data_IF_114298823918
#
_entry.id   IF_114298823918
#
_cell.length_a   1.000
_cell.length_b   1.000
_cell.length_c   1.000
_cell.angle_alpha   90.00
_cell.angle_beta   90.00
_cell.angle_gamma   90.00
#
_symmetry.space_group_name_H-M   'P 1'
#
loop_
_entity.id
_entity.type
_entity.pdbx_description
1 polymer ?
#
# COMPACT_ATOMS: atom_id res chain seq x y z
N UNK A 1 10.15 27.92 8.79
CA UNK A 1 9.91 27.36 8.96
C UNK A 1 9.97 27.30 8.70
N UNK A 2 9.90 27.66 8.88
CA UNK A 2 9.17 27.06 8.41
C UNK A 2 9.06 25.98 8.69
N UNK A 3 9.18 25.78 8.72
CA UNK A 3 9.84 24.63 9.16
C UNK A 3 9.21 24.02 8.56
N UNK A 4 9.34 23.45 8.03
CA UNK A 4 8.53 22.50 7.44
C UNK A 4 8.15 21.69 8.99
N UNK A 5 7.24 21.12 9.35
CA UNK A 5 7.23 20.58 10.32
C UNK A 5 7.55 18.97 9.49
N UNK A 6 8.42 18.28 10.22
CA UNK A 6 8.36 16.86 9.91
C UNK A 6 6.93 16.01 9.79
N UNK A 7 6.98 15.52 8.65
CA UNK A 7 5.08 15.08 8.35
C UNK A 7 5.57 13.73 9.77
N UNK A 8 4.45 13.65 10.34
CA UNK A 8 5.01 12.31 10.94
C UNK A 8 4.53 11.39 10.42
N UNK A 9 5.15 10.13 10.87
CA UNK A 9 5.00 8.63 10.04
C UNK A 9 3.83 8.67 9.59
N UNK A 10 3.96 8.45 8.16
CA UNK A 10 2.75 7.85 6.89
C UNK A 10 2.13 6.83 7.57
N UNK A 11 0.32 6.60 7.17
CA UNK A 11 -0.33 5.21 7.75
C UNK A 11 0.28 4.49 6.12
N UNK A 12 0.23 3.03 6.54
CA UNK A 12 0.24 2.09 4.99
C UNK A 12 -0.86 1.18 5.68
N UNK A 13 -1.36 1.65 4.15
CA UNK A 13 -3.07 0.81 4.75
C UNK A 13 -2.46 -1.23 4.04
N UNK A 14 -3.06 -1.56 5.12
CA UNK A 14 -2.45 -3.43 4.74
C UNK A 14 -3.58 -4.41 4.52
N UNK A 15 -3.81 -4.89 3.34
CA UNK A 15 -5.15 -5.91 3.07
C UNK A 15 -4.82 -6.84 3.11
N UNK A 16 -4.85 -7.38 4.36
CA UNK A 16 -4.54 -9.01 4.51
C UNK A 16 -5.56 -9.94 5.11
N UNK A 17 -6.28 -11.12 5.04
CA UNK A 17 -6.96 -11.89 5.95
C UNK A 17 -6.59 -12.51 6.65
N UNK A 18 -5.21 -13.08 6.51
CA UNK A 18 -4.31 -14.20 7.46
C UNK A 18 -3.69 -13.88 8.41
N UNK A 19 -4.41 -13.80 9.81
CA UNK A 19 -3.73 -13.09 10.90
C UNK A 19 -2.27 -12.79 11.11
N UNK A 20 -1.57 -14.20 10.72
CA UNK A 20 -0.42 -14.26 10.77
C UNK A 20 0.55 -13.22 9.85
N UNK A 21 0.16 -13.75 8.49
CA UNK A 21 0.75 -12.48 7.63
C UNK A 21 0.43 -11.09 8.07
N UNK A 22 -0.43 -10.74 8.67
CA UNK A 22 -0.75 -9.61 8.52
C UNK A 22 -0.05 -9.30 9.99
N UNK A 23 0.06 -9.59 10.83
CA UNK A 23 1.11 -8.90 11.94
C UNK A 23 2.52 -8.73 11.43
N UNK A 24 2.92 -9.83 10.50
CA UNK A 24 4.52 -9.85 10.10
C UNK A 24 3.93 -8.50 9.27
N UNK A 25 3.34 -8.01 8.44
CA UNK A 25 3.77 -6.83 7.59
C UNK A 25 3.72 -6.13 8.04
N UNK A 26 2.32 -5.66 9.23
CA UNK A 26 2.40 -4.85 10.20
C UNK A 26 3.48 -4.26 10.94
N UNK A 27 4.66 -5.23 11.53
CA UNK A 27 5.40 -5.51 11.56
C UNK A 27 6.45 -4.80 11.13
N UNK A 28 6.71 -5.35 9.74
CA UNK A 28 7.46 -4.97 8.36
C UNK A 28 6.97 -2.91 8.57
N UNK A 29 6.00 -3.17 8.37
CA UNK A 29 5.74 -1.45 7.90
C UNK A 29 6.18 -0.80 9.25
N UNK A 30 6.32 -0.92 10.26
CA UNK A 30 6.56 -0.43 11.70
C UNK A 30 8.08 -0.52 11.25
N UNK A 31 8.42 -1.37 11.47
CA UNK A 31 10.19 -0.96 10.83
C UNK A 31 11.04 -0.42 10.60
N UNK A 32 10.12 -0.36 9.54
CA UNK A 32 10.34 0.95 8.20
C UNK A 32 10.24 2.41 8.33
N UNK A 33 9.12 3.08 9.41
CA UNK A 33 9.27 3.98 10.00
C UNK A 33 7.87 4.58 9.83
N UNK A 34 6.60 3.38 9.24
CA UNK A 34 5.57 3.98 9.26
C UNK A 34 4.31 3.35 9.92
N UNK A 35 3.07 3.53 10.12
CA UNK A 35 2.22 3.50 11.03
C UNK A 35 1.12 2.24 10.23
N UNK A 36 1.32 0.95 10.78
CA UNK A 36 0.01 -0.08 10.07
C UNK A 36 -1.09 0.18 10.24
N UNK A 37 -1.91 0.36 9.27
CA UNK A 37 -3.66 0.46 9.25
C UNK A 37 -3.98 -1.09 8.75
N UNK A 38 -4.52 -1.92 9.48
CA UNK A 38 -4.61 -3.05 8.99
C UNK A 38 -6.28 -2.99 8.59
N UNK A 39 -6.58 -3.76 7.15
CA UNK A 39 -7.75 -4.54 6.98
C UNK A 39 -7.89 -5.74 6.64
N UNK A 40 -9.03 -6.77 7.19
CA UNK A 40 -8.91 -7.78 7.33
C UNK A 40 -9.45 -8.49 5.79
N UNK A 41 -10.14 -7.88 4.78
CA UNK A 41 -11.07 -7.72 3.67
C UNK A 41 -11.42 -6.38 2.98
N UNK A 42 -11.21 -6.42 1.94
CA UNK A 42 -11.41 -5.56 1.19
C UNK A 42 -12.55 -4.37 1.17
N UNK A 43 -14.05 -5.04 1.95
CA UNK A 43 -14.52 -4.05 2.14
C UNK A 43 -14.45 -2.89 3.36
N UNK A 44 -13.45 -3.80 4.54
CA UNK A 44 -12.84 -2.62 5.48
C UNK A 44 -11.94 -1.63 5.00
N UNK A 45 -11.34 -2.07 3.92
CA UNK A 45 -10.05 -1.37 3.11
C UNK A 45 -11.24 -0.36 2.49
N UNK A 46 -11.95 -0.53 2.06
CA UNK A 46 -12.32 0.87 1.34
C UNK A 46 -13.24 1.93 1.97
N UNK A 47 -13.78 0.95 2.89
CA UNK A 47 -14.43 1.60 4.18
C UNK A 47 -13.14 2.42 5.17
N UNK A 48 -12.86 2.22 4.93
CA UNK A 48 -11.04 3.01 5.31
C UNK A 48 -10.90 4.39 4.62
N UNK A 49 -10.14 3.87 3.42
CA UNK A 49 -10.26 4.80 2.19
C UNK A 49 -11.26 5.86 2.17
N UNK A 50 -12.55 5.45 2.42
CA UNK A 50 -13.51 6.91 2.27
C UNK A 50 -13.47 7.52 3.20
N UNK A 51 -12.73 7.25 4.83
CA UNK A 51 -13.12 7.91 5.64
C UNK A 51 -11.40 8.50 6.15
N UNK A 52 -10.50 8.22 5.83
CA UNK A 52 -9.39 8.83 5.74
C UNK A 52 -8.32 9.32 4.63
N UNK A 53 -8.41 10.32 4.84
CA UNK A 53 -7.32 11.10 3.73
C UNK A 53 -5.88 10.96 3.85
N UNK A 54 -5.29 10.34 4.85
CA UNK A 54 -3.80 10.54 5.00
C UNK A 54 -3.26 9.08 4.55
N UNK A 55 -3.85 8.21 4.12
CA UNK A 55 -3.42 7.03 3.14
C UNK A 55 -2.72 7.29 1.86
N UNK A 56 -1.76 7.05 1.94
CA UNK A 56 -0.80 7.46 0.33
C UNK A 56 -0.41 6.21 0.33
N UNK A 57 -0.10 4.95 0.28
CA UNK A 57 -0.02 3.74 0.51
C UNK A 57 -0.04 2.38 0.82
N UNK A 58 -0.64 1.87 0.23
CA UNK A 58 -1.97 0.70 0.48
C UNK A 58 -0.74 -0.33 0.25
N UNK A 59 -0.79 -1.71 1.03
CA UNK A 59 -0.24 -3.07 0.64
C UNK A 59 -1.18 -3.92 0.49
N UNK A 60 -1.47 -4.53 -0.63
CA UNK A 60 -2.51 -5.86 -0.90
C UNK A 60 -1.97 -7.19 -1.26
N UNK A 61 -2.09 -8.48 -0.39
CA UNK A 61 -1.79 -9.40 -0.92
C UNK A 61 -2.82 -10.22 -1.97
N UNK A 62 -2.06 -10.19 -2.75
CA UNK A 62 -3.14 -11.17 -3.99
C UNK A 62 -3.42 -12.50 -3.58
N UNK A 63 -2.57 -13.30 -2.76
CA UNK A 63 -3.35 -14.84 -2.46
C UNK A 63 -4.28 -15.08 -1.31
N UNK A 64 -5.08 -13.93 -0.84
CA UNK A 64 -6.46 -13.91 -0.23
C UNK A 64 -7.27 -14.50 -1.10
N UNK A 65 -8.29 -15.19 -0.11
CA UNK A 65 -9.26 -15.94 -1.22
C UNK A 65 -9.98 -15.07 -1.73
N UNK A 66 -10.11 -15.12 -3.40
CA UNK A 66 -10.48 -14.24 -4.06
C UNK A 66 -9.38 -13.07 -4.54
N UNK A 67 -7.98 -13.90 -4.90
CA UNK A 67 -6.93 -12.70 -5.20
C UNK A 67 -7.04 -12.47 -6.59
N UNK A 68 -7.66 -13.11 -7.62
CA UNK A 68 -7.95 -12.38 -8.97
C UNK A 68 -8.60 -11.36 -8.63
N UNK A 69 -9.52 -10.78 -7.88
CA UNK A 69 -10.20 -9.50 -7.57
C UNK A 69 -9.14 -8.76 -6.55
N UNK A 70 -7.99 -8.87 -6.20
CA UNK A 70 -6.97 -8.03 -5.75
C UNK A 70 -6.77 -7.25 -6.61
N UNK A 71 -6.35 -7.30 -7.93
CA UNK A 71 -5.98 -6.58 -9.11
C UNK A 71 -6.92 -5.32 -9.59
N UNK A 72 -8.47 -6.27 -9.08
CA UNK A 72 -9.62 -5.32 -9.87
C UNK A 72 -9.57 -4.39 -8.57
N UNK A 73 -9.43 -4.46 -7.60
CA UNK A 73 -9.08 -3.82 -6.42
C UNK A 73 -7.97 -2.58 -6.30
N UNK A 74 -7.12 -2.93 -6.84
CA UNK A 74 -6.00 -2.13 -7.23
C UNK A 74 -6.12 -1.57 -8.46
N UNK A 75 -7.05 -1.49 -8.65
CA UNK A 75 -7.28 -0.91 -9.79
C UNK A 75 -8.62 0.25 -9.80
N UNK A 76 -9.36 -0.25 -9.56
CA UNK A 76 -10.11 0.74 -8.31
C UNK A 76 -10.01 1.66 -7.61
N UNK A 77 -8.99 1.66 -6.74
CA UNK A 77 -8.17 2.31 -5.64
C UNK A 77 -7.44 3.65 -6.41
N UNK A 78 -6.53 2.99 -7.19
CA UNK A 78 -6.12 3.59 -8.39
C UNK A 78 -7.15 4.89 -8.75
N UNK A 79 -8.38 4.47 -9.26
CA UNK A 79 -9.05 5.05 -10.27
C UNK A 79 -9.97 6.09 -8.92
N UNK A 80 -9.98 5.80 -8.15
CA UNK A 80 -10.77 6.68 -6.98
C UNK A 80 -9.95 7.69 -6.02
N UNK A 81 -8.32 6.93 -5.90
CA UNK A 81 -7.67 7.57 -5.15
C UNK A 81 -5.98 8.01 -5.87
N UNK A 82 -6.40 8.56 -6.72
CA UNK A 82 -5.06 8.56 -7.86
C UNK A 82 -3.71 8.69 -6.89
N UNK A 83 -3.67 10.02 -6.10
CA UNK A 83 -2.30 9.79 -5.27
C UNK A 83 -1.64 8.76 -4.64
N UNK A 84 -2.57 7.69 -4.50
CA UNK A 84 -2.23 6.61 -3.47
C UNK A 84 -1.26 5.30 -4.66
N UNK A 85 -0.07 4.90 -3.73
CA UNK A 85 1.12 4.06 -4.62
C UNK A 85 0.54 2.52 -4.02
N UNK A 86 0.87 1.44 -4.72
CA UNK A 86 0.55 0.66 -4.44
C UNK A 86 1.52 -0.70 -4.86
N UNK A 87 1.23 -0.91 -3.69
CA UNK A 87 2.55 -2.42 -3.50
C UNK A 87 1.50 -3.75 -3.54
N UNK A 88 1.67 -4.70 -4.29
CA UNK A 88 1.08 -5.86 -4.45
C UNK A 88 2.29 -7.50 -4.14
N UNK A 89 1.60 -8.10 -3.44
CA UNK A 89 2.46 -8.84 -3.15
C UNK A 89 1.59 -10.71 -3.86
N UNK A 90 2.00 -11.37 -4.02
CA UNK A 90 2.01 -13.04 -4.48
C UNK A 90 2.56 -14.13 -4.45
N UNK A 91 2.33 -14.90 -4.04
CA UNK A 91 3.27 -16.11 -4.91
C UNK A 91 2.55 -17.08 -5.67
N UNK A 92 1.42 -17.14 -6.04
CA UNK A 92 0.71 -17.32 -6.70
C UNK A 92 0.62 -16.93 -8.08
N UNK A 93 1.02 -15.52 -8.04
CA UNK A 93 0.74 -14.85 -9.75
C UNK A 93 2.40 -14.33 -9.97
N UNK A 94 2.79 -14.35 -11.40
CA UNK A 94 4.26 -13.61 -12.03
C UNK A 94 3.58 -12.30 -12.14
N UNK A 95 4.75 -11.91 -12.11
CA UNK A 95 4.15 -10.62 -12.51
C UNK A 95 4.00 -10.06 -14.23
N UNK A 96 4.45 -11.29 -15.02
CA UNK A 96 4.29 -11.35 -15.97
C UNK A 96 2.77 -10.97 -16.65
N UNK A 97 1.98 -12.32 -16.03
CA UNK A 97 0.75 -12.74 -15.63
C UNK A 97 -0.14 -11.20 -15.56
N UNK A 98 0.22 -10.13 -14.98
CA UNK A 98 -0.89 -9.07 -14.27
C UNK A 98 -0.72 -8.00 -15.08
N UNK A 99 -1.75 -7.49 -15.31
CA UNK A 99 -1.88 -6.16 -15.67
C UNK A 99 -1.99 -5.18 -14.66
N UNK A 100 -0.66 -4.72 -14.37
CA UNK A 100 -0.62 -3.86 -13.25
C UNK A 100 -1.04 -2.47 -13.36
N UNK A 101 -2.06 -2.23 -12.44
CA UNK A 101 -1.93 -0.52 -11.99
C UNK A 101 -0.89 0.49 -12.34
N UNK A 102 -1.21 1.84 -12.77
CA UNK A 102 -0.22 2.60 -12.55
C UNK A 102 0.47 2.93 -11.45
N UNK A 103 1.58 3.04 -10.77
CA UNK A 103 2.17 3.47 -9.75
C UNK A 103 1.89 2.12 -9.10
N UNK A 104 1.65 0.85 -9.40
CA UNK A 104 1.76 -0.45 -8.52
C UNK A 104 2.96 -1.27 -8.70
N UNK A 105 3.29 -1.94 -7.49
CA UNK A 105 4.79 -2.28 -7.99
C UNK A 105 4.58 -3.99 -7.03
N UNK A 106 4.86 -4.97 -7.89
CA UNK A 106 4.32 -6.18 -7.63
C UNK A 106 6.24 -6.52 -6.96
N UNK A 107 5.64 -7.62 -6.00
CA UNK A 107 6.88 -8.12 -5.31
C UNK A 107 6.39 -9.84 -5.21
N UNK A 108 6.98 -10.59 -5.70
CA UNK A 108 6.53 -11.75 -5.45
C UNK A 108 6.81 -12.94 -4.08
N UNK A 109 6.40 -14.01 -3.53
CA UNK A 109 6.91 -14.44 -2.26
C UNK A 109 7.55 -15.44 -2.57
N UNK A 110 8.56 -15.44 -1.36
CA UNK A 110 9.11 -15.00 -0.44
C UNK A 110 9.42 -13.67 -0.53
N UNK A 111 8.74 -12.49 -0.40
CA UNK A 111 9.59 -10.97 -0.15
C UNK A 111 10.60 -10.67 0.64
N UNK A 112 11.61 -9.90 0.21
CA UNK A 112 12.71 -9.34 0.83
C UNK A 112 11.87 -8.15 1.43
N UNK A 113 12.27 -8.34 2.62
CA UNK A 113 11.52 -7.01 3.55
C UNK A 113 12.44 -5.75 2.78
N UNK A 114 13.67 -5.87 3.05
CA UNK A 114 14.43 -4.48 2.26
C UNK A 114 14.06 -4.22 1.31
N UNK A 115 13.53 -5.15 0.30
CA UNK A 115 13.41 -4.40 -0.95
C UNK A 115 11.46 -3.40 -0.60
N UNK A 116 11.36 -4.26 0.02
CA UNK A 116 9.52 -3.74 0.15
C UNK A 116 9.93 -2.56 1.18
N UNK A 117 10.80 -2.21 1.99
CA UNK A 117 10.65 -1.34 2.71
C UNK A 117 11.48 -0.21 2.25
N UNK A 118 12.23 -0.61 1.03
CA UNK A 118 12.74 1.26 0.42
C UNK A 118 11.76 1.04 -0.31
N UNK A 119 11.15 0.51 -1.27
CA UNK A 119 9.51 0.88 -1.77
C UNK A 119 8.61 1.91 -1.82
N UNK A 120 8.48 1.25 0.03
CA UNK A 120 7.66 2.00 1.14
C UNK A 120 8.14 3.54 1.09
N UNK A 121 9.88 3.75 1.66
CA UNK A 121 10.57 5.15 1.84
C UNK A 121 10.36 5.91 0.36
N UNK A 122 10.73 5.20 -0.94
CA UNK A 122 10.44 5.99 -2.42
C UNK A 122 9.14 6.42 -2.45
N UNK A 123 8.37 5.80 -2.46
CA UNK A 123 6.54 6.26 -2.38
C UNK A 123 6.39 6.83 -1.79
N UNK A 124 6.82 7.06 -0.36
CA UNK A 124 6.31 8.45 0.57
C UNK A 124 7.10 9.23 0.06
N UNK A 125 8.05 9.51 -0.80
CA UNK A 125 8.87 10.37 -0.95
C UNK A 125 7.86 11.00 -1.96
N UNK A 126 7.96 10.26 -3.30
CA UNK A 126 6.93 10.72 -3.97
C UNK A 126 5.56 11.28 -3.98
N UNK A 127 5.16 11.01 -2.83
CA UNK A 127 3.84 11.24 -2.45
C UNK A 127 4.03 12.47 -1.73
N UNK A 128 4.48 12.54 -1.04
CA UNK A 128 4.80 14.15 -0.64
C UNK A 128 5.33 14.93 -1.63
N UNK A 129 6.17 14.82 -2.38
CA UNK A 129 6.73 15.90 -3.67
C UNK A 129 5.10 16.26 -4.12
N UNK A 130 4.19 15.20 -4.92
CA UNK A 130 3.32 15.40 -5.26
C UNK A 130 2.35 16.16 -4.53
N UNK A 131 2.29 16.07 -3.44
CA UNK A 131 1.31 16.65 -2.14
C UNK A 131 1.70 18.27 -2.41
N UNK A 132 2.79 18.79 -2.54
CA UNK A 132 3.71 20.00 -2.43
C UNK A 132 3.26 20.42 -4.06
N UNK A 133 3.08 20.11 -4.92
CA UNK A 133 2.61 20.40 -6.54
C UNK A 133 1.08 20.28 -6.34
N UNK A 134 0.73 20.20 -5.92
CA UNK A 134 -0.90 20.15 -5.48
C UNK A 134 -1.64 21.63 -5.34
N UNK A 135 -2.48 21.91 -6.39
CA UNK A 135 -2.65 23.26 -5.92
C UNK A 135 -4.07 23.37 -4.90
N UNK A 136 -3.91 24.39 -4.51
CA UNK A 136 -4.66 24.50 -2.53
C UNK A 136 -6.29 24.00 -3.20
#
# INVERSE_FOLDING_TARGET
MGQSQPIGPLPVLIIEDQPVLRIEVADMVERAGFIPVEATSVDEAISILETRTDIRIVYIDLDMPRGVKGIEIAAAIRDRWPPIEIILTAATFAKADLDLPVRAEFYSKPIHHGDVIAAMRRMAADTDRRGCDRPA
#
